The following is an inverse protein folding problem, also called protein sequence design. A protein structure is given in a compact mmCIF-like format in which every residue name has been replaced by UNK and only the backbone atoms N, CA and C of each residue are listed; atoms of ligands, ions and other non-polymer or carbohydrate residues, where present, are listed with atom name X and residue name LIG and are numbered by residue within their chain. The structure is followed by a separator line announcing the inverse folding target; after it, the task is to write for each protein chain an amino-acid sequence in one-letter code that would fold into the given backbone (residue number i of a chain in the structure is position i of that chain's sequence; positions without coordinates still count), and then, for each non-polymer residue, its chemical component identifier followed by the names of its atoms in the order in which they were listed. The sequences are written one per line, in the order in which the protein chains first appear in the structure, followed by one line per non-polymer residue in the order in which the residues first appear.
data_IF_376171537079
#
_entry.id   IF_376171537079
#
_cell.length_a   1.000
_cell.length_b   1.000
_cell.length_c   1.000
_cell.angle_alpha   90.00
_cell.angle_beta   90.00
_cell.angle_gamma   90.00
#
_symmetry.space_group_name_H-M   'P 1'
#
loop_
_entity.id
_entity.type
_entity.pdbx_description
1 polymer ?
#
# COMPACT_ATOMS: atom_id res chain seq x y z
N UNK A 1 -11.12 3.33 -43.34
CA UNK A 1 -11.43 4.73 -42.35
C UNK A 1 -12.39 4.44 -41.52
N UNK A 2 -11.91 2.91 -40.44
CA UNK A 2 -13.12 2.45 -39.23
C UNK A 2 -12.51 2.39 -37.89
N UNK A 3 -11.33 3.13 -38.14
CA UNK A 3 -10.39 2.87 -36.38
C UNK A 3 -10.39 4.23 -35.99
N UNK A 4 -10.97 5.46 -37.06
CA UNK A 4 -10.60 7.02 -36.04
C UNK A 4 -11.95 6.51 -35.37
N UNK A 5 -12.86 6.40 -35.54
CA UNK A 5 -14.65 6.53 -34.79
C UNK A 5 -14.54 5.75 -33.33
N UNK A 6 -13.81 5.02 -32.99
CA UNK A 6 -13.96 4.12 -31.72
C UNK A 6 -12.90 5.19 -30.57
N UNK A 7 -11.89 6.06 -30.94
CA UNK A 7 -11.10 6.88 -30.05
C UNK A 7 -12.01 8.20 -30.12
N UNK A 8 -12.85 8.46 -30.54
CA UNK A 8 -13.54 9.71 -30.26
C UNK A 8 -15.34 9.78 -29.33
N UNK A 9 -15.31 8.05 -29.39
CA UNK A 9 -16.72 8.08 -28.22
C UNK A 9 -15.87 7.97 -27.16
N UNK A 10 -14.56 7.27 -26.45
CA UNK A 10 -14.02 7.33 -25.28
C UNK A 10 -13.74 8.58 -24.71
N UNK A 11 -13.05 9.63 -25.82
CA UNK A 11 -13.12 10.87 -25.30
C UNK A 11 -14.60 11.65 -24.57
N UNK A 12 -15.57 11.39 -25.19
CA UNK A 12 -16.99 11.91 -24.74
C UNK A 12 -17.53 11.57 -23.68
N UNK A 13 -17.02 10.40 -23.42
CA UNK A 13 -17.94 9.75 -21.70
C UNK A 13 -17.01 10.73 -20.72
N UNK A 14 -15.65 10.61 -20.88
CA UNK A 14 -14.26 11.33 -20.24
C UNK A 14 -15.45 12.72 -19.91
N UNK A 15 -16.36 13.72 -20.51
CA UNK A 15 -16.29 14.50 -20.17
C UNK A 15 -17.71 15.08 -19.79
N UNK A 16 -18.01 14.10 -19.31
CA UNK A 16 -20.20 14.22 -18.94
C UNK A 16 -20.07 13.83 -17.64
N UNK A 17 -19.18 14.15 -16.75
CA UNK A 17 -19.76 14.15 -14.86
C UNK A 17 -18.91 15.86 -14.84
N UNK A 18 -19.77 16.55 -15.29
CA UNK A 18 -19.59 18.68 -14.67
C UNK A 18 -20.70 18.25 -13.74
N UNK A 19 -19.70 18.98 -13.19
CA UNK A 19 -20.33 20.30 -11.70
C UNK A 19 -21.77 19.96 -11.82
N UNK A 20 -22.57 20.54 -10.64
CA UNK A 20 -23.63 20.60 -10.19
C UNK A 20 -23.85 20.82 -8.99
N UNK A 21 -23.57 21.66 -7.85
CA UNK A 21 -24.44 22.83 -7.57
C UNK A 21 -24.65 22.86 -6.10
N UNK A 22 -24.40 23.40 -5.54
CA UNK A 22 -24.91 24.19 -4.35
C UNK A 22 -26.40 24.31 -3.38
N UNK A 23 -26.68 24.14 -2.03
CA UNK A 23 -25.93 25.06 -1.09
C UNK A 23 -26.06 25.01 0.12
N UNK A 24 -25.53 25.78 1.14
CA UNK A 24 -25.42 26.45 2.53
C UNK A 24 -26.24 25.18 3.22
N UNK A 25 -25.78 25.15 4.28
CA UNK A 25 -26.86 25.64 5.62
C UNK A 25 -25.67 25.18 6.58
N UNK A 26 -25.16 25.77 8.16
CA UNK A 26 -25.28 26.09 9.05
C UNK A 26 -24.12 24.96 10.13
N UNK A 27 -23.38 25.90 10.21
CA UNK A 27 -22.40 25.81 11.73
C UNK A 27 -22.92 26.07 12.54
N UNK A 28 -23.54 25.47 13.38
CA UNK A 28 -23.36 25.89 14.80
C UNK A 28 -23.34 24.61 15.86
N UNK A 29 -22.20 24.60 16.49
CA UNK A 29 -22.12 24.65 18.08
C UNK A 29 -21.11 25.33 18.92
N UNK A 30 -21.14 26.10 19.45
CA UNK A 30 -20.67 26.94 20.49
C UNK A 30 -19.27 26.07 21.08
N UNK A 31 -18.17 25.96 21.33
CA UNK A 31 -16.99 25.92 22.42
C UNK A 31 -15.84 26.67 22.90
N UNK A 32 -16.72 27.84 23.10
CA UNK A 32 -15.60 28.38 23.75
C UNK A 32 -14.13 29.25 23.49
N UNK A 33 -13.80 30.30 22.86
CA UNK A 33 -12.82 31.43 21.97
C UNK A 33 -11.28 30.96 22.17
N UNK A 34 -10.68 30.34 21.04
CA UNK A 34 -9.46 30.26 20.85
C UNK A 34 -9.11 30.48 19.36
N UNK A 35 -7.92 30.93 19.22
CA UNK A 35 -8.13 30.64 17.14
C UNK A 35 -7.50 28.80 16.43
N UNK A 36 -8.61 28.58 16.45
CA UNK A 36 -9.08 27.18 15.70
C UNK A 36 -7.76 27.22 14.24
N UNK A 37 -6.67 26.64 14.34
CA UNK A 37 -5.93 26.37 13.39
C UNK A 37 -6.49 25.54 12.46
N UNK A 38 -7.59 26.12 11.42
CA UNK A 38 -7.75 25.46 10.67
C UNK A 38 -6.03 24.65 9.93
N UNK A 39 -6.71 22.51 10.28
CA UNK A 39 -6.42 21.92 9.42
C UNK A 39 -7.09 21.97 8.05
N UNK A 40 -5.83 23.13 7.05
CA UNK A 40 -6.42 22.83 5.85
C UNK A 40 -6.10 21.53 5.40
N UNK A 41 -6.79 20.57 4.70
CA UNK A 41 -6.47 19.62 4.12
C UNK A 41 -5.77 19.70 3.21
N UNK A 42 -4.31 19.58 3.32
CA UNK A 42 -3.08 19.24 2.45
C UNK A 42 -3.81 18.15 1.50
N UNK A 43 -3.31 18.13 -0.06
CA UNK A 43 -3.58 17.23 -0.14
C UNK A 43 -2.85 16.66 0.18
N UNK A 44 -3.12 15.15 0.76
CA UNK A 44 -2.42 13.99 1.18
C UNK A 44 -1.42 13.64 0.38
N UNK A 45 -0.23 13.83 0.45
CA UNK A 45 0.83 13.65 -0.16
C UNK A 45 1.08 12.23 0.47
N UNK A 46 0.27 10.59 -0.31
CA UNK A 46 1.09 9.91 0.03
C UNK A 46 2.28 9.43 -0.72
N UNK A 47 3.58 10.02 0.00
CA UNK A 47 4.30 10.18 -0.01
C UNK A 47 5.00 8.42 0.47
N UNK A 48 4.91 7.54 -0.39
CA UNK A 48 5.51 6.28 -0.53
C UNK A 48 6.97 6.71 -0.43
N UNK A 49 7.80 6.21 0.80
CA UNK A 49 9.26 5.97 0.32
C UNK A 49 9.59 5.18 -0.16
N UNK A 50 8.90 3.84 -0.30
CA UNK A 50 9.11 2.59 -0.81
C UNK A 50 7.59 2.57 -2.03
N UNK A 51 7.93 1.27 -2.69
CA UNK A 51 6.58 0.65 -3.57
C UNK A 51 6.97 -0.98 -3.59
N UNK A 52 6.35 -1.55 -2.37
CA UNK A 52 6.36 -3.13 -2.79
C UNK A 52 6.23 -3.92 -3.96
N UNK A 53 6.95 -4.42 -4.53
CA UNK A 53 6.23 -5.13 -5.93
C UNK A 53 5.82 -6.24 -6.09
N UNK A 54 6.48 -7.24 -5.23
CA UNK A 54 6.04 -8.49 -4.71
C UNK A 54 6.54 -9.07 -3.67
N UNK A 55 5.88 -10.01 -2.88
CA UNK A 55 5.86 -10.93 -1.63
C UNK A 55 5.94 -12.05 -1.42
N UNK A 56 6.97 -13.08 -0.98
CA UNK A 56 6.75 -14.42 -1.25
C UNK A 56 7.16 -15.04 -0.04
N UNK A 57 6.51 -15.88 0.44
CA UNK A 57 6.90 -17.03 1.53
C UNK A 57 7.88 -18.12 0.85
N UNK A 58 9.16 -17.93 1.10
CA UNK A 58 9.98 -19.06 1.43
C UNK A 58 10.27 -20.24 2.37
N UNK A 59 9.31 -21.49 1.85
CA UNK A 59 9.67 -22.28 2.93
C UNK A 59 10.17 -23.36 2.66
N UNK A 60 10.14 -24.83 2.87
CA UNK A 60 11.04 -25.92 2.85
C UNK A 60 9.96 -26.15 2.05
N UNK A 61 8.83 -26.41 1.64
CA UNK A 61 7.86 -26.80 1.00
C UNK A 61 7.69 -25.94 -0.46
N UNK A 62 8.63 -24.75 -0.62
CA UNK A 62 8.64 -23.89 -1.49
C UNK A 62 8.37 -22.34 -1.37
N UNK A 63 8.09 -21.75 -2.50
CA UNK A 63 7.56 -20.49 -2.72
C UNK A 63 6.11 -20.25 -2.76
N UNK A 64 5.47 -19.51 -1.95
CA UNK A 64 4.19 -18.95 -1.88
C UNK A 64 4.05 -17.65 -2.25
N UNK A 65 3.31 -16.63 -3.34
CA UNK A 65 3.58 -15.45 -3.33
C UNK A 65 2.00 -15.01 -2.36
N UNK A 66 2.41 -13.90 -1.71
CA UNK A 66 1.49 -13.06 -1.33
C UNK A 66 0.90 -11.89 -1.92
N UNK A 67 -0.11 -12.37 -1.57
CA UNK A 67 -1.14 -11.24 -2.14
C UNK A 67 -1.31 -9.62 -1.25
N UNK A 68 -0.25 -8.90 -1.68
CA UNK A 68 -0.35 -7.46 -0.86
C UNK A 68 -1.58 -6.46 -1.42
N UNK A 69 -2.12 -5.73 -0.30
CA UNK A 69 -2.94 -5.14 -0.13
C UNK A 69 -2.64 -3.43 -0.73
N UNK A 70 -3.40 -2.73 -1.13
CA UNK A 70 -2.75 -1.54 -1.82
C UNK A 70 -2.61 -0.64 -0.40
N UNK A 71 -2.96 -0.39 1.24
CA UNK A 71 -2.25 -0.19 1.87
C UNK A 71 -1.34 -0.85 2.69
N UNK A 72 -0.65 -1.90 2.06
CA UNK A 72 0.62 -2.18 2.44
C UNK A 72 1.88 -1.57 1.24
N UNK A 73 1.32 -0.47 0.58
CA UNK A 73 2.17 -0.73 -0.14
C UNK A 73 3.71 -0.25 -0.10
N UNK A 74 4.00 0.54 1.11
CA UNK A 74 5.33 1.42 1.86
C UNK A 74 6.06 0.21 2.73
N UNK A 75 6.44 -0.13 1.83
CA UNK A 75 7.87 -1.11 2.86
C UNK A 75 8.68 -0.53 4.23
N UNK A 76 9.17 0.61 3.82
CA UNK A 76 9.51 1.54 4.78
C UNK A 76 8.99 2.18 5.66
N UNK A 77 7.76 2.08 5.73
CA UNK A 77 6.45 2.48 6.97
C UNK A 77 6.36 1.30 7.73
N UNK A 78 6.72 1.51 8.80
CA UNK A 78 6.48 0.46 10.06
C UNK A 78 4.93 -0.06 9.98
N UNK A 79 4.24 1.29 9.63
CA UNK A 79 2.59 0.57 9.81
C UNK A 79 2.27 -0.40 8.47
N UNK A 80 3.10 0.00 7.71
CA UNK A 80 2.21 -0.82 6.51
C UNK A 80 3.12 -2.45 6.15
N UNK A 81 4.25 -2.13 6.76
CA UNK A 81 4.82 -3.77 7.33
C UNK A 81 3.84 -4.43 8.55
N UNK A 82 3.70 -3.88 9.42
CA UNK A 82 2.77 -4.47 10.21
C UNK A 82 1.53 -5.16 8.95
N UNK A 83 0.61 -4.35 8.47
CA UNK A 83 -0.55 -4.87 7.31
C UNK A 83 0.19 -5.82 6.42
N UNK A 84 1.31 -5.54 6.29
CA UNK A 84 2.02 -7.11 5.34
C UNK A 84 2.48 -8.18 6.15
N UNK A 85 2.81 -8.18 7.25
CA UNK A 85 2.63 -9.69 8.13
C UNK A 85 1.20 -10.35 8.37
N UNK A 86 0.21 -9.40 8.47
CA UNK A 86 -1.28 -9.69 8.66
C UNK A 86 -1.33 -10.56 6.82
N UNK A 87 -0.92 -10.16 6.38
CA UNK A 87 -1.59 -10.70 4.85
C UNK A 87 -0.54 -11.84 5.07
N UNK A 88 1.00 -12.03 4.99
CA UNK A 88 1.66 -13.02 5.05
C UNK A 88 0.86 -14.19 5.81
N UNK A 89 0.78 -13.41 7.27
CA UNK A 89 -0.31 -14.56 7.65
C UNK A 89 -1.12 -15.18 7.36
N UNK A 90 -2.66 -14.43 6.83
CA UNK A 90 -3.44 -15.03 6.31
C UNK A 90 -2.89 -15.42 4.78
N UNK A 91 -1.97 -15.25 3.98
CA UNK A 91 -2.18 -16.35 2.72
C UNK A 91 -1.46 -17.95 3.19
N UNK A 92 -0.48 -17.73 4.44
CA UNK A 92 0.10 -18.84 4.86
C UNK A 92 -1.40 -19.82 5.50
N UNK A 93 -2.32 -19.01 6.42
CA UNK A 93 -3.61 -19.91 6.76
C UNK A 93 -4.15 -20.52 5.61
N UNK A 94 -4.50 -19.93 4.76
CA UNK A 94 -5.35 -20.07 3.47
C UNK A 94 -4.91 -21.24 2.76
N UNK A 95 -3.42 -21.27 2.81
CA UNK A 95 -2.64 -22.23 1.90
C UNK A 95 -2.23 -23.29 3.04
N UNK A 96 -2.21 -23.36 4.12
CA UNK A 96 -2.61 -24.50 4.93
C UNK A 96 -0.83 -24.76 5.45
N UNK A 97 -0.22 -23.86 5.68
CA UNK A 97 1.29 -23.31 5.72
C UNK A 97 1.13 -23.22 7.42
N UNK A 98 2.22 -23.88 8.18
CA UNK A 98 2.63 -23.09 9.69
C UNK A 98 3.69 -22.93 9.77
N UNK A 99 3.75 -20.86 9.65
CA UNK A 99 4.98 -20.64 9.71
C UNK A 99 5.93 -20.51 10.78
N UNK A 100 7.45 -20.59 10.60
CA UNK A 100 8.31 -21.51 11.68
C UNK A 100 9.29 -20.27 11.03
N UNK A 101 10.44 -19.90 12.21
CA UNK A 101 11.42 -19.20 12.48
C UNK A 101 12.34 -19.09 11.07
N UNK A 102 12.80 -20.64 10.79
CA UNK A 102 13.56 -20.51 9.71
C UNK A 102 12.83 -20.63 8.28
N UNK A 103 12.03 -20.24 8.00
CA UNK A 103 11.31 -19.44 6.91
C UNK A 103 11.84 -18.36 6.60
N UNK A 104 11.27 -18.40 5.46
CA UNK A 104 12.01 -16.18 4.90
C UNK A 104 10.87 -15.78 4.41
N UNK A 105 10.89 -14.61 4.65
CA UNK A 105 10.01 -13.70 3.84
C UNK A 105 10.21 -13.06 3.00
N UNK A 106 10.33 -12.82 2.00
CA UNK A 106 11.20 -11.86 0.44
C UNK A 106 10.31 -11.10 -0.02
N UNK A 107 10.45 -9.76 0.21
CA UNK A 107 9.86 -8.70 -0.22
C UNK A 107 10.37 -7.81 -1.79
N UNK A 108 10.27 -7.94 -2.56
CA UNK A 108 10.94 -6.70 -3.35
C UNK A 108 10.07 -5.50 -3.59
N UNK A 109 10.89 -4.88 -3.54
CA UNK A 109 10.12 -3.22 -3.17
C UNK A 109 11.69 -2.37 -4.51
N UNK A 110 10.60 -1.13 -4.63
CA UNK A 110 11.75 0.27 -5.12
C UNK A 110 11.54 0.79 -3.99
N UNK A 111 12.32 1.70 -3.93
CA UNK A 111 13.20 2.73 -3.24
C UNK A 111 14.13 3.54 -4.00
N UNK A 112 12.88 5.08 -4.24
CA UNK A 112 13.56 6.26 -4.93
C UNK A 112 14.21 5.60 -6.16
N UNK A 113 13.97 4.78 -6.97
CA UNK A 113 13.54 4.59 -8.05
C UNK A 113 15.10 3.02 -8.33
N UNK A 114 15.40 2.74 -7.27
CA UNK A 114 15.92 1.47 -7.06
C UNK A 114 15.43 0.11 -6.86
N UNK A 115 15.59 -0.77 -7.62
CA UNK A 115 14.93 -2.29 -6.92
C UNK A 115 16.04 -2.30 -6.22
N UNK A 116 15.13 -3.20 -5.02
CA UNK A 116 15.61 -3.66 -3.59
C UNK A 116 15.28 -5.22 -3.31
N UNK A 117 15.46 -5.71 -2.58
CA UNK A 117 15.30 -7.22 -2.14
C UNK A 117 15.42 -7.29 -0.36
N UNK A 118 14.64 -7.21 0.20
CA UNK A 118 14.74 -7.26 1.72
C UNK A 118 14.56 -8.70 2.19
N UNK A 119 15.06 -9.46 2.82
CA UNK A 119 15.10 -10.70 3.04
C UNK A 119 15.14 -10.68 4.20
N UNK A 120 13.69 -11.42 5.30
CA UNK A 120 13.19 -11.47 6.48
C UNK A 120 13.03 -12.72 7.18
N UNK A 121 13.27 -13.18 8.48
CA UNK A 121 12.62 -14.03 9.00
C UNK A 121 11.01 -14.10 9.22
N UNK A 122 10.50 -15.75 8.86
CA UNK A 122 9.34 -15.27 9.08
C UNK A 122 8.56 -15.12 10.53
N UNK A 123 8.76 -14.16 11.17
CA UNK A 123 8.48 -13.35 12.27
C UNK A 123 8.11 -11.82 12.25
N UNK A 124 6.74 -11.65 13.82
CA UNK A 124 6.30 -10.75 13.52
C UNK A 124 7.25 -9.53 14.11
N UNK A 125 7.77 -9.88 15.25
CA UNK A 125 8.95 -8.71 15.31
C UNK A 125 9.82 -8.56 14.50
N UNK A 126 10.16 -9.10 13.45
CA UNK A 126 11.15 -8.87 12.66
C UNK A 126 10.29 -7.71 11.66
N UNK A 127 9.78 -8.28 11.09
CA UNK A 127 8.29 -7.22 10.43
C UNK A 127 8.22 -6.27 10.78
N UNK A 128 8.05 -5.83 12.12
CA UNK A 128 7.84 -4.22 13.16
C UNK A 128 8.90 -3.94 12.92
N UNK A 129 9.94 -4.20 13.09
CA UNK A 129 11.20 -3.44 13.49
C UNK A 129 12.55 -3.55 13.06
N UNK A 130 12.65 -4.56 11.79
CA UNK A 130 13.73 -5.12 11.20
C UNK A 130 13.43 -4.50 9.63
N UNK A 131 14.44 -3.74 9.12
CA UNK A 131 14.24 -4.24 7.51
C UNK A 131 15.03 -5.43 6.57
N UNK A 132 15.67 -6.37 7.86
CA UNK A 132 16.23 -7.58 7.24
C UNK A 132 17.58 -7.51 6.67
N UNK A 133 17.90 -8.32 5.90
CA UNK A 133 19.01 -8.17 4.96
C UNK A 133 18.35 -7.73 3.35
N UNK A 134 18.72 -6.29 3.24
CA UNK A 134 18.60 -5.70 2.28
C UNK A 134 19.28 -5.90 1.24
N UNK A 135 19.56 -6.18 -0.50
CA UNK A 135 20.15 -6.47 -1.47
C UNK A 135 19.63 -5.34 -2.75
N UNK A 136 20.85 -4.58 -2.97
CA UNK A 136 20.25 -3.50 -4.24
C UNK A 136 20.82 -4.17 -5.38
N UNK A 137 20.08 -3.95 -6.05
CA UNK A 137 20.62 -4.60 -8.21
C UNK A 137 20.79 -3.51 -8.82
#
# INVERSE_FOLDING_TARGET
MKRVMILLVSFVVLLSISVLAIPETGTFFEGGAGPLMLVENAPLNRYHASQITEVYIHSLNGDVMVAVNENCSDFCSCASRCLLWQEVCRTAIERGLSLSTSDRIIVFYIEKGVEKVAVLAANEWDFAHDYGTTIEA
#
